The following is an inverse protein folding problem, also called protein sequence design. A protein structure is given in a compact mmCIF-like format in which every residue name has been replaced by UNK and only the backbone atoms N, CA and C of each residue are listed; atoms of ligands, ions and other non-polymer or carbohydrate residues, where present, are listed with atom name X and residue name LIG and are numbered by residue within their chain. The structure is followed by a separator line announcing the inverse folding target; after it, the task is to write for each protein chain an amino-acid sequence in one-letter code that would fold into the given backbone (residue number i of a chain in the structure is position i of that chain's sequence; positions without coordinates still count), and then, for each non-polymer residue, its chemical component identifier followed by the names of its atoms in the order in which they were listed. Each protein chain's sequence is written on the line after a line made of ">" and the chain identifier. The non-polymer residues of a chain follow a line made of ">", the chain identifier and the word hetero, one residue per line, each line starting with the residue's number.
data_IF_061157062374
#
_entry.id   IF_061157062374
#
_cell.length_a   1.000
_cell.length_b   1.000
_cell.length_c   1.000
_cell.angle_alpha   90.00
_cell.angle_beta   90.00
_cell.angle_gamma   90.00
#
_symmetry.space_group_name_H-M   'P 1'
#
loop_
_entity.id
_entity.type
_entity.pdbx_description
1 polymer ?
#
# COMPACT_ATOMS: atom_id res chain seq x y z
N UNK A 1 24.63 -1.33 -18.43
CA UNK A 1 23.64 -1.77 -20.24
C UNK A 1 22.66 -0.79 -19.89
N UNK A 2 22.62 0.43 -20.01
CA UNK A 2 20.76 1.29 -20.49
C UNK A 2 20.53 0.74 -21.79
N UNK A 3 19.17 0.65 -21.72
CA UNK A 3 18.17 0.04 -22.60
C UNK A 3 17.90 1.38 -23.52
N UNK A 4 18.40 1.55 -24.52
CA UNK A 4 18.43 2.85 -25.17
C UNK A 4 17.44 3.40 -26.07
N UNK A 5 16.06 2.27 -25.78
CA UNK A 5 15.12 2.99 -25.78
C UNK A 5 13.64 2.99 -25.08
N UNK A 6 13.97 2.73 -24.12
CA UNK A 6 12.80 2.93 -22.83
C UNK A 6 12.00 4.20 -22.48
N UNK A 7 12.68 5.39 -22.97
CA UNK A 7 12.79 6.01 -23.02
C UNK A 7 10.59 6.81 -23.09
N UNK A 8 10.32 5.86 -24.31
CA UNK A 8 8.91 5.83 -24.42
C UNK A 8 7.72 5.54 -23.65
N UNK A 9 8.29 4.05 -23.07
CA UNK A 9 7.65 3.31 -22.26
C UNK A 9 7.35 3.58 -20.65
N UNK A 10 8.37 4.48 -20.37
CA UNK A 10 8.04 5.54 -19.07
C UNK A 10 7.18 6.40 -18.81
N UNK A 11 7.25 6.93 -19.95
CA UNK A 11 5.83 7.93 -19.79
C UNK A 11 4.36 7.50 -19.87
N UNK A 12 4.33 6.01 -20.06
CA UNK A 12 3.00 5.85 -19.87
C UNK A 12 2.75 4.58 -18.40
N UNK A 13 3.87 5.17 -17.32
CA UNK A 13 3.63 4.27 -16.05
C UNK A 13 3.31 5.10 -15.22
N UNK A 14 1.81 4.76 -15.14
CA UNK A 14 1.38 5.24 -13.57
C UNK A 14 1.52 4.22 -12.32
N UNK A 15 2.77 5.09 -11.74
CA UNK A 15 2.62 4.65 -10.18
C UNK A 15 1.77 5.21 -9.31
N UNK A 16 1.53 4.10 -8.49
CA UNK A 16 0.72 4.64 -7.45
C UNK A 16 0.85 5.18 -6.46
N UNK A 17 0.90 6.57 -6.31
CA UNK A 17 1.53 7.80 -5.37
C UNK A 17 0.42 7.69 -4.05
N UNK A 18 0.96 8.09 -2.80
CA UNK A 18 -0.52 8.22 -2.19
C UNK A 18 0.20 10.03 -1.58
N UNK A 19 -0.57 10.74 -0.95
CA UNK A 19 -0.52 11.74 -0.27
C UNK A 19 -0.60 11.94 1.21
N UNK A 20 -1.68 10.90 2.17
CA UNK A 20 -1.43 10.74 3.28
C UNK A 20 -1.08 9.28 3.58
N UNK A 21 -0.37 9.02 4.54
CA UNK A 21 0.62 7.75 4.79
C UNK A 21 -0.56 6.58 5.34
N UNK A 22 -1.18 7.28 6.03
CA UNK A 22 -2.30 6.47 7.00
C UNK A 22 -3.10 6.03 6.57
N UNK A 23 -3.59 7.31 5.26
CA UNK A 23 -4.48 6.89 4.51
C UNK A 23 -4.39 5.52 3.24
N UNK A 24 -3.23 5.99 2.75
CA UNK A 24 -2.77 5.00 1.86
C UNK A 24 -2.55 3.59 2.38
N UNK A 25 -2.09 2.94 3.55
CA UNK A 25 -2.40 1.86 4.40
C UNK A 25 -3.82 1.38 4.62
N UNK A 26 -4.74 2.75 5.22
CA UNK A 26 -6.39 2.18 5.38
C UNK A 26 -6.99 1.72 3.83
N UNK A 27 -6.28 2.30 2.76
CA UNK A 27 -6.86 1.66 1.69
C UNK A 27 -6.19 0.59 1.26
N UNK A 28 -5.05 -0.17 1.35
CA UNK A 28 -4.69 -0.58 1.19
C UNK A 28 -4.87 -2.04 1.66
N UNK A 29 -5.19 -1.94 3.37
CA UNK A 29 -5.52 -2.93 4.22
C UNK A 29 -7.04 -3.27 4.17
N UNK A 30 -8.17 -2.25 3.59
CA UNK A 30 -9.63 -2.53 2.83
C UNK A 30 -9.03 -3.02 1.23
N UNK A 31 -8.23 -2.84 0.27
CA UNK A 31 -8.09 -3.51 -0.35
C UNK A 31 -7.95 -5.25 -0.39
N UNK A 32 -7.07 -5.45 0.64
CA UNK A 32 -6.86 -6.67 0.78
C UNK A 32 -8.18 -7.68 1.66
N UNK A 33 -8.80 -6.91 2.76
CA UNK A 33 -9.98 -7.52 3.28
C UNK A 33 -11.15 -7.36 2.18
N UNK A 34 -11.23 -7.40 1.08
CA UNK A 34 -12.07 -6.64 -0.27
C UNK A 34 -11.80 -8.12 -1.30
N UNK A 35 -10.49 -8.11 -1.09
CA UNK A 35 -10.04 -9.09 -2.66
C UNK A 35 -10.46 -10.68 -2.17
N UNK A 36 -11.44 -11.18 -3.05
CA UNK A 36 -11.87 -12.46 -3.25
C UNK A 36 -10.93 -13.73 -3.37
N UNK A 37 -9.40 -12.59 -3.69
CA UNK A 37 -8.41 -13.67 -3.75
C UNK A 37 -8.16 -14.21 -2.44
N UNK A 38 -8.09 -13.54 -1.39
CA UNK A 38 -7.80 -13.71 -0.26
C UNK A 38 -8.58 -14.64 0.54
N UNK A 39 -8.09 -15.48 1.26
CA UNK A 39 -9.17 -16.50 2.48
C UNK A 39 -9.72 -15.38 3.44
N UNK A 40 -10.99 -15.71 3.61
CA UNK A 40 -11.53 -15.04 4.55
C UNK A 40 -10.88 -14.68 6.31
N UNK A 41 -10.41 -15.42 6.74
CA UNK A 41 -9.89 -15.92 7.87
C UNK A 41 -8.14 -14.61 7.96
N UNK A 42 -7.79 -14.52 6.52
CA UNK A 42 -6.82 -14.22 6.26
C UNK A 42 -6.90 -12.27 6.26
N UNK A 43 -8.22 -12.31 5.40
CA UNK A 43 -8.44 -10.64 5.30
C UNK A 43 -8.83 -10.07 6.65
N UNK A 44 -9.47 -11.07 7.40
CA UNK A 44 -10.29 -10.08 8.59
C UNK A 44 -9.15 -10.52 9.70
N UNK A 45 -8.07 -10.47 9.73
CA UNK A 45 -6.47 -10.65 10.05
C UNK A 45 -5.77 -9.97 9.64
N UNK A 46 -5.79 -9.12 8.75
CA UNK A 46 -5.11 -8.08 8.70
C UNK A 46 -5.07 -6.77 8.81
N UNK A 47 -3.65 -6.19 9.04
CA UNK A 47 -3.67 -5.48 10.22
C UNK A 47 -2.87 -4.54 9.13
N UNK A 48 -2.83 -2.69 9.20
CA UNK A 48 -1.70 -1.58 8.64
C UNK A 48 -1.21 -1.42 9.69
N UNK A 49 -0.06 -1.22 9.16
CA UNK A 49 1.16 -0.52 10.26
C UNK A 49 2.19 0.79 9.31
N UNK A 50 2.33 2.05 10.05
CA UNK A 50 3.51 3.33 9.50
C UNK A 50 4.85 2.54 10.62
N UNK A 51 5.49 2.45 9.66
CA UNK A 51 6.91 2.15 9.97
C UNK A 51 7.71 3.66 10.36
N UNK A 52 8.27 4.15 11.00
CA UNK A 52 9.13 5.52 11.22
C UNK A 52 10.78 4.85 11.27
N UNK A 53 11.23 5.44 10.06
CA UNK A 53 12.01 5.36 9.66
C UNK A 53 13.26 5.79 10.06
N UNK A 54 13.38 6.79 10.96
CA UNK A 54 14.03 7.80 11.88
C UNK A 54 14.19 6.97 13.45
N UNK A 55 13.61 6.51 13.94
CA UNK A 55 13.18 5.94 15.34
C UNK A 55 13.02 4.34 15.15
N UNK A 56 12.53 3.82 14.58
CA UNK A 56 12.62 2.39 14.15
C UNK A 56 10.82 1.69 14.63
N UNK A 57 10.34 2.77 14.83
CA UNK A 57 8.98 2.17 15.77
C UNK A 57 8.04 1.80 14.76
N UNK A 58 7.47 1.04 15.17
CA UNK A 58 5.83 0.58 14.22
C UNK A 58 4.73 1.07 15.07
N UNK A 59 3.96 1.50 14.14
CA UNK A 59 2.90 2.37 14.80
C UNK A 59 1.21 1.49 14.16
N UNK A 60 0.91 1.09 14.85
CA UNK A 60 -0.76 0.31 14.35
C UNK A 60 -1.67 1.46 13.89
N UNK A 61 -1.68 1.36 12.28
CA UNK A 61 -3.19 2.14 11.80
C UNK A 61 -4.37 1.56 11.98
N UNK A 62 -5.16 3.03 13.30
CA UNK A 62 -6.88 2.72 12.83
C UNK A 62 -7.53 2.30 11.64
N UNK A 63 -8.37 1.33 11.63
CA UNK A 63 -9.01 0.90 10.75
C UNK A 63 -9.61 2.58 10.05
N UNK A 64 -10.26 1.96 8.91
CA UNK A 64 -10.50 3.43 8.89
C UNK A 64 -12.30 3.68 9.24
N UNK A 65 -12.58 4.60 9.73
CA UNK A 65 -13.82 4.93 10.13
C UNK A 65 -15.04 4.96 9.50
N UNK A 66 -15.85 3.80 9.18
CA UNK A 66 -17.07 4.29 7.94
C UNK A 66 -17.65 5.23 8.27
#
# INVERSE_FOLDING_TARGET
>A
MRAPNASGNVQNLTLPGFEDLERSVQEDVQLVKDSPLVRKELADRTWGFVYDLKTGVVKPVPEASS
#
